data_IF_252147041436
#
_entry.id   IF_252147041436
#
_cell.length_a   1.000
_cell.length_b   1.000
_cell.length_c   1.000
_cell.angle_alpha   90.00
_cell.angle_beta   90.00
_cell.angle_gamma   90.00
#
_symmetry.space_group_name_H-M   'P 1'
#
loop_
_entity.id
_entity.type
_entity.pdbx_description
1 polymer ?
#
# COMPACT_ATOMS: atom_id res chain seq x y z
N UNK A 1 -1.85 -14.59 -6.49
CA UNK A 1 -0.20 -13.79 -7.55
C UNK A 1 -0.77 -12.23 -7.51
N UNK A 2 -1.53 -11.06 -6.81
CA UNK A 2 -1.37 -9.67 -6.79
C UNK A 2 -0.53 -9.66 -5.28
N UNK A 3 -1.54 -10.53 -4.24
CA UNK A 3 -0.70 -10.17 -3.27
C UNK A 3 0.93 -10.63 -3.13
N UNK A 4 1.28 -11.80 -3.91
CA UNK A 4 2.44 -11.72 -3.90
C UNK A 4 3.61 -10.58 -4.45
N UNK A 5 3.08 -9.69 -5.46
CA UNK A 5 3.65 -8.69 -5.71
C UNK A 5 3.20 -7.38 -4.78
N UNK A 6 2.21 -7.69 -3.80
CA UNK A 6 2.25 -6.14 -3.46
C UNK A 6 3.04 -6.21 -1.95
N UNK A 7 3.16 -7.70 -1.78
CA UNK A 7 4.47 -7.91 -0.54
C UNK A 7 6.38 -7.24 -0.95
N UNK A 8 5.98 -7.86 -2.38
CA UNK A 8 7.42 -8.15 -2.98
C UNK A 8 8.51 -6.52 -2.68
N UNK A 9 9.42 -6.14 -2.06
CA UNK A 9 10.30 -5.02 -2.14
C UNK A 9 10.58 -4.77 -3.51
N UNK A 10 10.55 -5.80 -4.26
CA UNK A 10 11.76 -5.29 -5.87
C UNK A 10 10.21 -5.09 -6.80
N UNK A 11 8.77 -4.73 -6.36
CA UNK A 11 7.85 -4.66 -6.86
C UNK A 11 7.78 -3.01 -7.36
N UNK A 12 7.75 -2.84 -8.67
CA UNK A 12 7.87 -1.51 -9.03
C UNK A 12 6.45 -0.10 -8.63
N UNK A 13 7.28 1.17 -8.27
CA UNK A 13 5.89 1.89 -7.68
C UNK A 13 4.97 2.07 -8.60
N UNK A 14 4.98 1.94 -10.16
CA UNK A 14 3.73 1.84 -10.71
C UNK A 14 2.99 0.30 -10.85
N UNK A 15 3.24 -0.80 -10.35
CA UNK A 15 2.17 -1.68 -9.87
C UNK A 15 1.65 -1.93 -8.55
N UNK A 16 2.55 -0.99 -7.85
CA UNK A 16 1.94 -0.72 -6.00
C UNK A 16 1.01 0.52 -6.55
N UNK A 17 1.19 1.30 -6.99
CA UNK A 17 0.25 2.48 -7.41
C UNK A 17 -1.43 1.36 -7.80
N UNK A 18 -1.00 0.44 -8.98
CA UNK A 18 -2.40 0.26 -9.27
C UNK A 18 -2.59 -0.97 -8.33
N UNK A 19 -1.93 -1.41 -7.58
CA UNK A 19 -2.23 -2.84 -6.42
C UNK A 19 -3.12 -2.09 -5.11
N UNK A 20 -2.97 -0.55 -4.87
CA UNK A 20 -3.59 0.23 -4.30
C UNK A 20 -4.93 0.13 -4.18
N UNK A 21 -5.49 0.28 -5.52
CA UNK A 21 -7.17 0.16 -6.18
C UNK A 21 -7.50 -0.89 -6.30
N UNK A 22 -7.03 -2.24 -5.86
CA UNK A 22 -7.74 -3.58 -5.92
C UNK A 22 -8.59 -3.00 -4.93
N UNK A 23 -9.85 -4.12 -5.22
CA UNK A 23 -11.25 -4.34 -4.15
C UNK A 23 -10.41 -4.71 -2.56
N UNK A 24 -9.74 -5.60 -3.05
CA UNK A 24 -9.23 -6.68 -2.13
C UNK A 24 -8.56 -5.78 -0.99
N UNK A 25 -9.39 -5.42 0.32
CA UNK A 25 -8.20 -4.68 1.57
C UNK A 25 -6.88 -5.32 1.79
N UNK A 26 -6.90 -6.93 1.77
CA UNK A 26 -5.50 -7.62 1.86
C UNK A 26 -4.73 -7.35 1.07
N UNK A 27 -4.89 -7.10 -0.25
CA UNK A 27 -3.85 -6.55 -1.19
C UNK A 27 -3.70 -5.31 -0.85
N UNK A 28 -4.73 -4.21 -0.74
CA UNK A 28 -4.62 -2.83 -0.36
C UNK A 28 -3.21 -2.68 1.33
N UNK A 29 -3.55 -3.49 1.90
CA UNK A 29 -2.91 -3.54 3.21
C UNK A 29 -1.64 -4.02 2.89
N UNK A 30 -1.14 -5.05 2.13
CA UNK A 30 0.10 -5.33 1.84
C UNK A 30 0.51 -4.16 0.76
N UNK A 31 0.37 -3.32 0.28
CA UNK A 31 0.61 -2.72 -0.61
C UNK A 31 1.42 -1.31 0.19
N UNK A 32 0.36 -0.99 1.35
CA UNK A 32 0.46 -0.08 2.58
C UNK A 32 1.64 -0.93 3.64
N UNK A 33 1.97 -2.15 3.63
CA UNK A 33 3.23 -2.79 4.27
C UNK A 33 4.55 -2.96 3.61
N UNK A 34 4.33 -2.30 2.11
CA UNK A 34 5.63 -2.45 1.43
C UNK A 34 6.38 -1.29 1.60
N UNK A 35 7.78 -2.11 2.02
CA UNK A 35 8.73 -0.64 1.92
C UNK A 35 9.19 0.06 0.66
N UNK A 36 8.92 -0.36 -0.89
CA UNK A 36 9.08 0.12 -1.53
C UNK A 36 8.25 1.03 -1.75
N UNK A 37 6.54 1.12 -1.69
CA UNK A 37 5.25 1.92 -1.67
C UNK A 37 6.12 3.39 -1.84
N UNK A 38 5.46 4.27 -2.58
CA UNK A 38 5.89 5.34 -2.41
C UNK A 38 4.97 6.42 -1.81
N UNK A 39 5.21 7.67 -1.12
CA UNK A 39 5.10 8.38 -0.08
C UNK A 39 3.12 8.61 -0.73
N UNK A 40 3.19 8.94 -2.05
CA UNK A 40 2.25 9.04 -2.81
C UNK A 40 0.76 8.03 -2.56
N UNK A 41 1.26 7.02 -2.78
CA UNK A 41 0.49 5.99 -2.60
C UNK A 41 0.22 5.81 -1.16
N UNK A 42 1.39 5.67 -0.26
CA UNK A 42 0.71 6.00 1.27
C UNK A 42 -0.09 6.94 1.49
N UNK A 43 -0.35 8.34 1.12
CA UNK A 43 -0.90 9.15 0.97
C UNK A 43 -1.98 8.83 0.70
N UNK A 44 -2.20 8.27 0.04
CA UNK A 44 -3.80 7.83 -0.88
C UNK A 44 -4.41 6.93 -0.27
N UNK A 45 -3.32 6.00 0.21
CA UNK A 45 -4.09 4.48 1.12
C UNK A 45 -4.13 5.00 3.03
N UNK A 46 -3.78 6.79 3.32
CA UNK A 46 -4.30 6.84 4.48
C UNK A 46 -5.84 7.23 4.56
N UNK A 47 -6.43 7.11 2.84
CA UNK A 47 -8.04 7.79 3.13
C UNK A 47 -8.61 6.34 3.01
N UNK A 48 -7.83 5.12 2.76
CA UNK A 48 -8.87 3.60 2.82
C UNK A 48 -9.65 3.65 3.16
N UNK A 49 -10.98 2.69 2.85
CA UNK A 49 -12.15 2.35 4.03
C UNK A 49 -11.98 1.58 4.74
N UNK A 50 -10.74 0.78 5.00
CA UNK A 50 -10.44 -0.30 6.14
C UNK A 50 -9.07 0.65 6.92
N UNK A 51 -9.75 0.62 8.11
CA UNK A 51 -9.19 0.92 9.56
C UNK A 51 -7.58 0.97 9.38
N UNK A 52 -7.05 -0.27 9.37
CA UNK A 52 -5.73 -1.57 9.31
C UNK A 52 -4.96 -0.69 8.31
N UNK A 53 -5.56 -0.35 7.01
CA UNK A 53 -4.57 -0.10 5.76
C UNK A 53 -4.33 1.88 6.42
N UNK A 54 -5.70 2.10 6.16
CA UNK A 54 -5.40 4.12 7.05
C UNK A 54 -4.22 3.95 8.26
N UNK A 55 -4.34 3.22 9.27
CA UNK A 55 -3.37 3.53 10.19
C UNK A 55 -2.11 3.40 9.83
N UNK A 56 -1.85 2.02 8.91
CA UNK A 56 -0.91 1.66 8.40
C UNK A 56 -0.15 2.66 7.58
N UNK A 57 -0.95 2.95 6.24
CA UNK A 57 -0.59 3.97 5.63
C UNK A 57 -0.42 5.99 6.04
N UNK A 58 -0.51 6.09 7.12
CA UNK A 58 -0.38 6.89 7.94
C UNK A 58 0.74 7.21 8.59
N UNK A 59 1.11 6.01 9.47
CA UNK A 59 2.38 5.55 10.17
C UNK A 59 3.29 5.93 9.16
N UNK A 60 3.41 4.99 7.93
CA UNK A 60 4.78 4.70 7.26
C UNK A 60 4.51 6.03 6.40
N UNK A 61 3.71 6.55 6.21
CA UNK A 61 3.82 8.32 5.42
C UNK A 61 4.39 9.46 6.32
N UNK A 62 4.51 9.05 8.02
CA UNK A 62 4.61 10.18 8.85
C UNK A 62 6.20 9.49 9.28
N UNK A 63 6.79 8.30 9.04
CA UNK A 63 7.55 8.10 9.58
C UNK A 63 9.19 7.82 8.58
N UNK A 64 8.54 8.20 7.30
CA UNK A 64 9.55 8.12 5.63
C UNK A 64 10.27 9.05 5.71
#
# INVERSE_FOLDING_TARGET
MKLRLALDPNTSPKILEKLAEERDEEIRLAVALNTSTPIEVLAKLSNDQNELVRKLALSRALFR
#
